data_IF_021147137217
#
_entry.id   IF_021147137217
#
_cell.length_a   1.000
_cell.length_b   1.000
_cell.length_c   1.000
_cell.angle_alpha   90.00
_cell.angle_beta   90.00
_cell.angle_gamma   90.00
#
_symmetry.space_group_name_H-M   'P 1'
#
loop_
_entity.id
_entity.type
_entity.pdbx_description
1 polymer ?
#
# COMPACT_ATOMS: atom_id res chain seq x y z
N UNK A 1 -8.43 -1.89 -9.64
CA UNK A 1 -7.59 -1.15 -9.95
C UNK A 1 -7.53 -0.13 -9.02
N UNK A 2 -5.95 0.19 -8.78
CA UNK A 2 -6.04 1.74 -7.72
C UNK A 2 -5.04 2.53 -8.77
N UNK A 3 -5.42 3.37 -8.36
CA UNK A 3 -4.40 4.54 -9.14
C UNK A 3 -3.87 5.27 -8.38
N UNK A 4 -2.97 6.62 -8.20
CA UNK A 4 -1.84 7.67 -7.92
C UNK A 4 -2.31 7.00 -6.52
N UNK A 5 -1.71 6.36 -5.70
CA UNK A 5 -1.19 5.30 -4.59
C UNK A 5 0.24 6.35 -4.23
N UNK A 6 0.37 5.63 -2.91
CA UNK A 6 2.13 5.72 -2.36
C UNK A 6 2.34 4.64 -1.98
N UNK A 7 3.74 4.01 -2.32
CA UNK A 7 4.02 2.85 -1.87
C UNK A 7 5.86 3.40 -1.22
N UNK A 8 5.62 2.42 -0.19
CA UNK A 8 6.97 2.20 0.50
C UNK A 8 7.28 1.28 0.86
N UNK A 9 8.82 1.38 0.85
CA UNK A 9 9.19 0.32 1.49
C UNK A 9 9.90 0.33 2.71
N UNK A 10 9.67 -0.82 4.13
CA UNK A 10 9.99 -0.66 5.20
C UNK A 10 10.49 -1.92 5.76
N UNK A 11 12.01 -2.08 5.67
CA UNK A 11 12.60 -3.44 5.90
C UNK A 11 12.19 -4.28 4.73
N UNK A 12 11.83 -5.66 4.90
CA UNK A 12 10.97 -6.35 3.72
C UNK A 12 9.85 -6.07 3.52
N UNK A 13 9.23 -5.20 3.74
CA UNK A 13 7.59 -4.99 3.59
C UNK A 13 7.54 -3.55 2.44
N UNK A 14 6.90 -4.41 1.61
CA UNK A 14 5.66 -3.15 0.84
C UNK A 14 4.83 -2.87 1.26
N UNK A 15 4.37 -1.48 1.53
CA UNK A 15 3.47 -1.13 2.01
C UNK A 15 2.96 -0.22 1.08
N UNK A 16 1.37 -0.67 0.22
CA UNK A 16 0.60 0.15 -0.81
C UNK A 16 -0.31 0.66 0.03
N UNK A 17 -0.74 1.82 -0.09
CA UNK A 17 -1.77 2.80 0.65
C UNK A 17 -2.29 4.07 0.03
N UNK A 18 -3.88 3.72 0.29
CA UNK A 18 -4.84 5.30 -0.23
C UNK A 18 -4.79 5.19 -1.89
N UNK A 19 -5.47 5.92 -2.13
CA UNK A 19 -5.35 6.39 -3.80
C UNK A 19 -6.31 6.59 -4.82
N UNK A 20 -6.90 6.22 -5.66
CA UNK A 20 -7.85 6.56 -6.55
C UNK A 20 -8.75 5.27 -7.08
N UNK A 21 -9.62 4.67 -7.17
CA UNK A 21 -9.91 3.78 -7.63
C UNK A 21 -10.74 3.65 -8.88
N UNK A 22 -10.79 4.73 -9.20
CA UNK A 22 -11.56 5.33 -10.68
C UNK A 22 -12.76 6.00 -10.44
N UNK A 23 -13.46 5.92 -8.99
CA UNK A 23 -14.90 6.35 -8.80
C UNK A 23 -14.52 7.50 -7.09
N UNK A 24 -13.84 6.85 -6.34
CA UNK A 24 -13.72 7.33 -5.06
C UNK A 24 -12.25 7.49 -4.52
N UNK A 25 -11.42 7.79 -3.68
CA UNK A 25 -10.51 8.29 -3.18
C UNK A 25 -10.54 6.56 -1.98
N UNK A 26 -8.95 6.17 -1.59
CA UNK A 26 -9.34 5.10 -1.03
C UNK A 26 -8.59 5.23 0.63
N UNK A 27 -8.93 4.47 1.15
CA UNK A 27 -8.26 4.85 2.47
C UNK A 27 -7.82 2.87 2.99
N UNK A 28 -7.80 2.21 1.96
CA UNK A 28 -6.88 1.17 2.37
C UNK A 28 -5.82 0.97 2.09
N UNK A 29 -4.96 -0.27 2.88
CA UNK A 29 -3.49 -0.42 3.00
C UNK A 29 -3.12 -1.92 2.54
N UNK A 30 -2.46 -2.26 1.83
CA UNK A 30 -2.58 -3.33 1.37
C UNK A 30 -0.71 -3.29 2.12
N UNK A 31 -0.25 -4.71 2.54
CA UNK A 31 0.97 -4.76 2.69
C UNK A 31 1.69 -6.19 1.99
N UNK A 32 2.94 -6.40 1.47
CA UNK A 32 3.42 -7.44 1.05
C UNK A 32 4.31 -7.55 1.36
N UNK A 33 5.03 -8.89 1.99
CA UNK A 33 6.08 -9.32 1.86
C UNK A 33 7.26 -9.56 1.03
N UNK A 34 8.72 -8.73 0.86
CA UNK A 34 9.57 -9.14 -0.22
C UNK A 34 10.18 -10.48 0.08
N UNK A 35 10.29 -11.47 -0.54
CA UNK A 35 10.88 -13.08 0.03
C UNK A 35 11.65 -12.98 -1.95
N UNK A 36 13.16 -14.08 -1.38
CA UNK A 36 14.40 -14.14 -2.16
C UNK A 36 14.12 -14.68 -3.31
N UNK A 37 12.43 -15.52 -3.34
CA UNK A 37 12.68 -16.55 -4.03
C UNK A 37 10.97 -16.28 -4.75
N UNK A 38 10.54 -16.56 -6.04
CA UNK A 38 9.29 -16.72 -6.52
C UNK A 38 8.46 -17.11 -5.74
N UNK A 39 7.69 -16.15 -5.59
CA UNK A 39 6.20 -15.19 -6.18
C UNK A 39 7.67 -13.59 -5.66
N UNK A 40 8.07 -13.42 -4.82
CA UNK A 40 9.02 -12.33 -4.50
C UNK A 40 8.27 -11.13 -3.70
N UNK A 41 6.67 -11.31 -3.99
CA UNK A 41 6.13 -11.02 -3.06
C UNK A 41 4.76 -11.68 -2.82
N UNK A 42 4.49 -11.16 -1.28
CA UNK A 42 3.76 -12.16 -0.55
C UNK A 42 3.14 -11.32 0.23
N UNK A 43 1.65 -11.06 -0.07
CA UNK A 43 0.45 -10.76 0.67
C UNK A 43 0.00 -10.81 2.02
N UNK A 44 0.42 -10.11 3.06
CA UNK A 44 0.44 -9.91 4.10
C UNK A 44 -1.17 -9.67 4.42
N UNK A 45 -1.90 -10.04 5.62
CA UNK A 45 -3.16 -9.97 5.59
C UNK A 45 -3.50 -9.05 7.03
N UNK A 46 -3.51 -7.89 7.04
CA UNK A 46 -3.28 -7.04 8.04
C UNK A 46 -4.77 -6.06 7.54
N UNK A 47 -5.40 -6.08 9.12
CA UNK A 47 -6.48 -5.56 9.47
C UNK A 47 -6.34 -3.79 9.25
N UNK A 48 -6.21 -2.89 8.90
CA UNK A 48 -5.12 -1.79 8.66
C UNK A 48 -5.96 -0.65 7.49
N UNK A 49 -6.49 0.75 8.35
CA UNK A 49 -7.06 1.39 7.23
C UNK A 49 -5.80 2.72 7.32
N UNK A 50 -6.00 3.27 7.20
CA UNK A 50 -5.91 5.04 7.20
C UNK A 50 -6.96 5.87 7.52
N UNK A 51 -6.96 6.64 8.24
CA UNK A 51 -7.62 7.08 9.47
C UNK A 51 -8.60 7.92 8.26
N UNK A 52 -7.93 8.70 7.16
CA UNK A 52 -8.88 9.78 6.15
C UNK A 52 -8.62 9.05 4.64
N UNK A 53 -9.20 8.90 3.80
CA UNK A 53 -9.36 8.08 2.30
C UNK A 53 -8.37 9.56 1.94
N UNK A 54 -7.73 8.86 0.62
CA UNK A 54 -6.59 10.13 0.21
C UNK A 54 -6.37 9.72 -1.20
N UNK A 55 -6.44 10.42 -2.15
CA UNK A 55 -5.56 10.57 -3.70
C UNK A 55 -4.30 11.44 -3.84
N UNK A 56 -3.56 11.13 -4.33
CA UNK A 56 -2.25 11.03 -4.56
C UNK A 56 -1.22 11.34 -3.39
N UNK A 57 -1.78 10.66 -2.40
CA UNK A 57 -0.81 10.62 -0.97
C UNK A 57 0.48 10.64 -1.20
N UNK A 58 1.21 11.22 -0.36
CA UNK A 58 2.47 11.17 0.32
C UNK A 58 2.97 10.31 1.37
N UNK A 59 3.93 9.13 1.11
CA UNK A 59 4.56 8.63 2.51
C UNK A 59 6.11 8.90 2.65
N UNK A 60 6.13 9.24 4.04
CA UNK A 60 7.68 9.79 4.49
C UNK A 60 8.07 8.31 5.30
N UNK A 61 9.21 7.78 5.03
CA UNK A 61 9.89 6.63 6.05
C UNK A 61 10.89 6.79 6.22
N UNK A 62 11.64 6.65 7.92
CA UNK A 62 12.38 7.32 8.49
C UNK A 62 13.59 5.92 8.64
#
# INVERSE_FOLDING_TARGET
MRYCQSDCVFDRYIIVMAGWSGRRSLDSVDVFEIVDKHPYLVPVNVDIRLCQSRNRPASVVF
#
